data_IF_185068494934
#
_entry.id   IF_185068494934
#
_cell.length_a   1.000
_cell.length_b   1.000
_cell.length_c   1.000
_cell.angle_alpha   90.00
_cell.angle_beta   90.00
_cell.angle_gamma   90.00
#
_symmetry.space_group_name_H-M   'P 1'
#
loop_
_entity.id
_entity.type
_entity.pdbx_description
1 polymer ?
#
# COMPACT_ATOMS: atom_id res chain seq x y z
N UNK A 1 -89.34 17.42 41.59
CA UNK A 1 -88.58 18.16 41.10
C UNK A 1 -87.14 18.72 41.47
N UNK A 2 -86.44 17.79 40.97
CA UNK A 2 -84.84 16.91 41.79
C UNK A 2 -84.07 18.14 40.80
N UNK A 3 -83.13 18.82 41.47
CA UNK A 3 -82.25 19.75 41.03
C UNK A 3 -80.81 18.80 40.84
N UNK A 4 -80.26 18.20 39.33
CA UNK A 4 -79.15 17.80 39.31
C UNK A 4 -77.83 18.84 39.25
N UNK A 5 -76.91 18.09 40.24
CA UNK A 5 -75.70 19.04 40.30
C UNK A 5 -74.56 18.89 39.06
N UNK A 6 -73.91 19.84 39.24
CA UNK A 6 -73.15 20.34 37.96
C UNK A 6 -71.76 20.14 38.83
N UNK A 7 -71.26 19.04 37.78
CA UNK A 7 -69.75 19.03 38.20
C UNK A 7 -68.70 19.93 37.75
N UNK A 8 -68.13 20.51 38.56
CA UNK A 8 -66.99 21.38 38.56
C UNK A 8 -65.55 20.49 38.12
N UNK A 9 -65.17 20.76 36.88
CA UNK A 9 -63.88 19.90 36.71
C UNK A 9 -62.94 20.80 36.80
N UNK A 10 -62.20 20.44 37.80
CA UNK A 10 -61.04 21.63 38.09
C UNK A 10 -60.22 21.97 37.49
N UNK A 11 -59.79 23.13 37.60
CA UNK A 11 -58.59 23.96 36.92
C UNK A 11 -57.38 23.48 37.02
N UNK A 12 -57.24 22.79 37.72
CA UNK A 12 -55.62 21.66 37.69
C UNK A 12 -56.09 20.45 37.00
N UNK A 13 -57.02 20.31 36.18
CA UNK A 13 -56.76 18.97 36.01
C UNK A 13 -56.76 19.31 34.08
N UNK A 14 -56.57 20.49 33.66
CA UNK A 14 -56.38 21.30 32.49
C UNK A 14 -55.27 21.89 32.39
N UNK A 15 -54.64 22.21 33.77
CA UNK A 15 -53.04 22.33 33.34
C UNK A 15 -51.93 21.12 33.45
N UNK A 16 -52.53 20.36 34.06
CA UNK A 16 -51.49 18.86 33.74
C UNK A 16 -51.49 18.13 32.19
N UNK A 17 -52.75 18.54 31.39
CA UNK A 17 -52.79 17.81 30.25
C UNK A 17 -52.18 18.72 29.35
N UNK A 18 -51.95 20.35 29.52
CA UNK A 18 -51.12 20.83 28.96
C UNK A 18 -49.45 21.03 28.87
N UNK A 19 -49.38 21.14 30.34
CA UNK A 19 -48.10 20.51 30.97
C UNK A 19 -47.46 19.18 29.72
N UNK A 20 -47.65 18.04 29.96
CA UNK A 20 -47.79 16.75 29.32
C UNK A 20 -47.87 16.75 27.20
N UNK A 21 -48.34 17.62 27.10
CA UNK A 21 -48.69 18.08 25.55
C UNK A 21 -47.34 18.86 24.90
N UNK A 22 -46.75 19.84 25.69
CA UNK A 22 -45.82 20.01 25.39
C UNK A 22 -44.19 19.21 25.61
N UNK A 23 -44.29 18.83 26.58
CA UNK A 23 -43.30 17.77 27.01
C UNK A 23 -42.77 16.47 25.91
N UNK A 24 -43.79 16.33 25.12
CA UNK A 24 -43.95 14.72 24.12
C UNK A 24 -43.74 16.12 22.66
N UNK A 25 -44.35 17.12 22.82
CA UNK A 25 -43.65 17.61 21.17
C UNK A 25 -42.32 17.97 21.41
N UNK A 26 -41.93 18.56 22.46
CA UNK A 26 -39.70 18.77 22.61
C UNK A 26 -39.00 17.93 22.36
N UNK A 27 -39.54 16.94 22.88
CA UNK A 27 -38.71 15.60 22.67
C UNK A 27 -38.66 14.70 21.19
N UNK A 28 -39.68 14.81 20.58
CA UNK A 28 -40.20 14.58 19.14
C UNK A 28 -39.19 15.60 18.35
N UNK A 29 -38.76 16.99 18.02
CA UNK A 29 -38.13 17.63 17.81
C UNK A 29 -36.76 17.38 17.76
N UNK A 30 -36.49 17.23 19.28
CA UNK A 30 -35.09 16.74 19.24
C UNK A 30 -34.17 15.77 18.47
N UNK A 31 -34.83 14.82 18.81
CA UNK A 31 -34.31 13.61 17.92
C UNK A 31 -34.56 13.58 16.51
N UNK A 32 -35.67 14.37 15.56
CA UNK A 32 -35.23 14.95 14.39
C UNK A 32 -34.03 15.36 14.40
N UNK A 33 -33.58 16.36 14.73
CA UNK A 33 -32.47 17.33 14.60
C UNK A 33 -31.21 16.20 14.47
N UNK A 34 -31.50 15.63 15.46
CA UNK A 34 -30.14 14.45 15.34
C UNK A 34 -29.66 13.64 14.53
N UNK A 35 -30.60 13.10 13.82
CA UNK A 35 -30.51 12.35 12.92
C UNK A 35 -30.12 13.00 11.22
N UNK A 36 -30.75 14.19 11.01
CA UNK A 36 -30.17 15.46 10.00
C UNK A 36 -29.01 15.33 9.65
N UNK A 37 -28.08 15.30 10.83
CA UNK A 37 -26.91 16.20 10.86
C UNK A 37 -25.46 15.20 10.26
N UNK A 38 -26.05 13.92 10.97
CA UNK A 38 -25.33 12.29 10.44
C UNK A 38 -25.37 12.42 8.75
N UNK A 39 -26.89 12.31 8.35
CA UNK A 39 -27.14 12.81 6.80
C UNK A 39 -26.37 13.60 5.88
N UNK A 40 -26.59 14.56 6.73
CA UNK A 40 -25.82 16.03 6.06
C UNK A 40 -24.15 15.74 5.80
N UNK A 41 -23.59 15.36 6.57
CA UNK A 41 -22.58 15.41 6.72
C UNK A 41 -21.53 14.70 5.51
N UNK A 42 -22.10 13.09 5.11
CA UNK A 42 -22.00 12.08 4.09
C UNK A 42 -22.39 12.79 2.82
N UNK A 43 -23.21 13.65 2.69
CA UNK A 43 -23.70 13.85 1.08
C UNK A 43 -22.39 15.21 0.53
N UNK A 44 -21.78 15.61 1.13
CA UNK A 44 -20.43 16.20 0.89
C UNK A 44 -19.19 15.70 0.58
N UNK A 45 -19.12 14.33 1.07
CA UNK A 45 -17.41 14.12 1.18
C UNK A 45 -17.38 13.32 -0.58
N UNK A 46 -16.22 14.50 -0.90
CA UNK A 46 -15.27 14.89 -0.36
C UNK A 46 -15.37 16.29 -0.07
N UNK A 47 -15.51 17.61 0.71
CA UNK A 47 -15.35 18.67 0.38
C UNK A 47 -14.38 19.46 0.61
N UNK A 48 -12.58 19.32 0.71
CA UNK A 48 -11.76 19.46 0.94
C UNK A 48 -10.86 18.51 -0.07
N UNK A 49 -9.40 18.84 -0.07
CA UNK A 49 -8.12 18.02 -0.40
C UNK A 49 -8.25 16.56 0.16
N UNK A 50 -7.41 15.53 -0.26
CA UNK A 50 -6.96 14.26 0.34
C UNK A 50 -5.90 14.12 0.30
N UNK A 51 -5.35 13.94 0.90
CA UNK A 51 -3.62 13.48 1.27
C UNK A 51 -3.66 11.91 1.07
N UNK A 52 -2.65 11.96 -0.13
CA UNK A 52 -2.49 10.45 -0.51
C UNK A 52 -0.98 10.10 -0.11
N UNK A 53 -0.48 9.21 1.20
CA UNK A 53 0.44 8.95 1.80
C UNK A 53 1.12 8.03 0.76
N UNK A 54 2.74 8.34 0.57
CA UNK A 54 2.96 7.73 -0.30
C UNK A 54 4.37 7.09 0.71
N UNK A 55 4.86 5.91 1.34
CA UNK A 55 5.44 5.59 2.43
C UNK A 55 7.30 5.16 1.97
N UNK A 56 7.49 5.63 0.59
CA UNK A 56 8.56 5.88 0.14
C UNK A 56 8.91 7.40 -0.61
N UNK A 57 10.76 7.32 -1.32
CA UNK A 57 11.05 8.82 -2.17
C UNK A 57 10.32 8.72 -3.16
N UNK A 58 10.04 9.44 -3.46
CA UNK A 58 10.26 9.58 -5.20
C UNK A 58 10.94 9.04 -5.68
N UNK A 59 10.09 8.68 -7.29
CA UNK A 59 10.57 7.44 -7.91
C UNK A 59 10.61 6.41 -8.08
N UNK A 60 10.05 5.96 -6.82
CA UNK A 60 10.04 4.51 -6.26
C UNK A 60 9.12 3.89 -7.00
N UNK A 61 8.42 2.57 -7.01
CA UNK A 61 7.47 2.16 -7.76
C UNK A 61 5.59 2.79 -6.95
N UNK A 62 5.88 2.78 -6.04
CA UNK A 62 4.90 3.53 -5.15
C UNK A 62 4.50 4.54 -5.47
N UNK A 63 5.28 5.71 -5.74
CA UNK A 63 5.45 6.94 -5.90
C UNK A 63 4.92 7.28 -7.36
N UNK A 64 5.74 6.29 -8.51
CA UNK A 64 5.31 6.28 -9.89
C UNK A 64 4.02 5.72 -10.08
N UNK A 65 3.53 4.77 -10.00
CA UNK A 65 2.22 4.54 -9.66
C UNK A 65 0.94 5.50 -8.90
N UNK A 66 1.14 6.15 -7.14
CA UNK A 66 0.68 7.19 -7.21
C UNK A 66 -0.19 8.47 -7.69
N UNK A 67 1.26 8.74 -8.25
CA UNK A 67 0.75 9.98 -9.42
C UNK A 67 -0.18 10.28 -10.13
N UNK A 68 0.12 9.32 -10.99
CA UNK A 68 -1.17 9.22 -12.28
C UNK A 68 -2.64 8.40 -11.66
N UNK A 69 -2.25 7.75 -10.50
CA UNK A 69 -3.77 7.70 -9.71
C UNK A 69 -4.37 8.47 -8.95
N UNK A 70 -3.52 9.42 -8.52
CA UNK A 70 -4.30 10.73 -7.50
C UNK A 70 -4.56 11.81 -8.75
N UNK A 71 -4.16 12.03 -9.84
CA UNK A 71 -4.59 12.63 -10.86
C UNK A 71 -5.77 12.34 -11.21
N UNK A 72 -5.82 11.23 -11.34
CA UNK A 72 -7.21 10.08 -11.89
C UNK A 72 -8.19 10.40 -10.74
N UNK A 73 -8.25 10.08 -9.58
CA UNK A 73 -9.28 10.36 -8.51
C UNK A 73 -9.56 11.42 -8.53
N UNK A 74 -8.49 12.55 -8.38
CA UNK A 74 -8.73 14.11 -8.55
C UNK A 74 -9.84 14.76 -9.33
N UNK A 75 -9.86 14.02 -10.57
CA UNK A 75 -10.80 14.28 -11.39
C UNK A 75 -12.35 13.83 -11.18
N UNK A 76 -12.27 12.50 -11.02
CA UNK A 76 -13.10 11.70 -10.01
C UNK A 76 -13.77 11.72 -9.09
N UNK A 77 -13.70 12.77 -8.00
CA UNK A 77 -13.52 12.75 -6.84
C UNK A 77 -14.35 14.58 -6.92
N UNK A 78 -13.49 15.23 -8.32
CA UNK A 78 -13.70 16.97 -7.87
C UNK A 78 -12.87 17.45 -6.83
N UNK A 79 -11.90 16.99 -6.22
CA UNK A 79 -11.29 17.60 -5.18
C UNK A 79 -9.53 16.80 -5.17
N UNK A 80 -8.78 17.94 -5.17
CA UNK A 80 -7.38 16.96 -4.95
C UNK A 80 -7.21 16.31 -4.16
N UNK A 81 -6.12 15.49 -4.76
CA UNK A 81 -5.54 14.10 -4.14
C UNK A 81 -3.92 14.49 -3.97
N UNK A 82 -3.55 15.08 -3.10
CA UNK A 82 -2.22 15.71 -3.13
C UNK A 82 -1.53 14.52 -2.22
N UNK A 83 0.15 14.59 -2.79
CA UNK A 83 0.78 12.84 -2.33
C UNK A 83 1.70 14.21 -1.20
N UNK A 84 1.88 13.19 -0.24
CA UNK A 84 2.96 13.02 0.65
C UNK A 84 3.69 12.07 1.22
N UNK A 85 5.05 12.05 0.70
CA UNK A 85 6.29 11.14 0.19
C UNK A 85 6.82 11.12 1.76
N UNK A 86 6.40 9.67 2.96
CA UNK A 86 6.58 9.68 4.14
C UNK A 86 7.80 8.46 4.42
N UNK A 87 9.10 8.40 3.80
CA UNK A 87 9.61 7.55 3.92
C UNK A 87 10.75 6.69 4.67
N UNK A 88 10.72 5.72 4.89
CA UNK A 88 11.85 4.91 6.21
C UNK A 88 11.14 3.61 6.41
N UNK A 89 12.27 3.16 7.26
CA UNK A 89 11.58 1.50 7.72
C UNK A 89 11.09 0.61 7.03
N UNK A 90 11.56 0.56 5.57
CA UNK A 90 11.36 -0.46 4.48
C UNK A 90 9.67 0.03 4.30
N UNK A 91 9.04 1.38 4.45
CA UNK A 91 7.81 2.27 4.08
C UNK A 91 6.94 2.02 5.93
N UNK A 92 7.67 1.65 6.69
CA UNK A 92 6.65 1.12 8.02
C UNK A 92 6.20 2.59 8.14
N UNK A 93 6.95 3.62 8.48
CA UNK A 93 7.05 5.10 8.98
C UNK A 93 6.07 5.68 8.26
N UNK A 94 5.78 5.66 6.80
CA UNK A 94 4.64 6.17 6.31
C UNK A 94 3.06 5.30 6.42
N UNK A 95 3.13 3.64 6.43
CA UNK A 95 2.10 2.79 6.84
C UNK A 95 1.58 3.40 8.03
N UNK A 96 2.31 3.51 8.94
CA UNK A 96 1.90 3.74 10.38
C UNK A 96 1.52 4.99 10.71
N UNK A 97 1.89 6.32 9.80
CA UNK A 97 1.35 7.34 9.82
C UNK A 97 -0.20 7.06 9.22
N UNK A 98 -0.28 6.68 8.19
CA UNK A 98 -1.85 6.04 7.60
C UNK A 98 -2.68 5.49 8.40
N UNK A 99 -2.11 4.12 9.11
CA UNK A 99 -3.01 3.62 9.97
C UNK A 99 -3.28 4.48 11.34
N UNK A 100 -2.67 5.23 11.39
CA UNK A 100 -3.22 5.94 12.73
C UNK A 100 -4.10 7.37 12.64
N UNK A 101 -4.08 7.40 10.89
CA UNK A 101 -4.59 8.51 10.66
C UNK A 101 -6.44 8.83 11.07
N UNK A 102 -7.08 9.79 10.79
CA UNK A 102 -8.77 9.99 10.95
C UNK A 102 -9.43 9.06 10.16
N UNK A 103 -10.32 8.39 10.84
CA UNK A 103 -10.89 7.84 9.86
C UNK A 103 -11.91 8.32 8.98
N UNK A 104 -12.08 10.03 8.82
CA UNK A 104 -12.55 10.42 7.74
C UNK A 104 -12.52 10.37 5.79
N UNK A 105 -11.80 9.19 5.73
CA UNK A 105 -11.34 9.33 3.91
C UNK A 105 -10.35 10.47 3.73
N UNK A 106 -9.64 11.54 4.42
CA UNK A 106 -8.91 12.32 4.20
C UNK A 106 -7.85 12.07 4.03
N UNK A 107 -7.39 11.13 4.11
CA UNK A 107 -6.24 10.43 4.93
C UNK A 107 -6.05 8.62 3.87
N UNK A 108 -5.66 8.64 2.70
CA UNK A 108 -5.46 7.61 1.76
C UNK A 108 -4.09 6.98 1.56
N UNK A 109 -3.56 5.90 1.69
CA UNK A 109 -1.83 5.39 1.91
C UNK A 109 -1.94 4.25 0.21
N UNK A 110 -0.99 5.08 -0.71
CA UNK A 110 -0.68 3.72 -1.67
C UNK A 110 0.41 3.00 -0.90
N UNK A 111 0.02 1.88 -0.60
CA UNK A 111 1.26 0.70 0.00
C UNK A 111 2.09 0.13 -1.17
N UNK A 112 3.28 -0.62 -0.65
CA UNK A 112 3.53 -1.91 -1.53
C UNK A 112 3.83 -2.89 -0.59
N UNK A 113 4.02 -4.14 -1.14
CA UNK A 113 4.13 -5.36 -0.50
C UNK A 113 5.29 -5.41 0.95
N UNK A 114 5.51 -4.64 0.73
CA UNK A 114 5.96 -4.67 2.52
C UNK A 114 5.42 -4.42 3.86
N UNK A 115 4.05 -3.96 3.58
CA UNK A 115 2.60 -3.70 4.28
C UNK A 115 2.35 -5.07 4.72
N UNK A 116 2.79 -5.99 4.49
CA UNK A 116 2.00 -7.51 4.70
C UNK A 116 3.41 -8.36 5.68
N UNK A 117 4.58 -7.43 5.04
CA UNK A 117 6.14 -8.28 5.58
C UNK A 117 6.11 -7.58 7.26
N UNK A 118 6.20 -5.96 7.11
CA UNK A 118 6.91 -5.41 8.50
C UNK A 118 6.03 -5.78 9.75
N UNK A 119 4.64 -5.78 9.89
CA UNK A 119 4.24 -6.33 10.96
C UNK A 119 4.63 -7.53 11.71
N UNK A 120 5.08 -8.59 10.95
CA UNK A 120 5.87 -9.92 11.36
C UNK A 120 7.24 -9.32 11.57
N UNK A 121 7.94 -8.60 10.61
CA UNK A 121 9.33 -8.45 11.36
C UNK A 121 9.30 -7.68 12.90
N UNK A 122 8.43 -6.82 13.03
CA UNK A 122 8.62 -6.55 13.66
C UNK A 122 8.15 -7.21 15.35
N UNK A 123 7.13 -8.14 15.50
CA UNK A 123 6.95 -9.20 15.99
C UNK A 123 8.02 -10.23 16.13
N UNK A 124 8.70 -10.53 15.28
CA UNK A 124 9.74 -11.40 15.13
C UNK A 124 11.63 -10.62 15.74
N UNK A 125 11.56 -9.33 15.79
CA UNK A 125 12.44 -8.74 16.46
C UNK A 125 12.16 -8.09 18.07
N UNK A 126 10.60 -8.47 18.72
CA UNK A 126 10.71 -8.22 19.78
C UNK A 126 9.79 -6.66 20.07
N UNK A 127 9.77 -5.73 18.98
CA UNK A 127 9.22 -4.60 19.06
C UNK A 127 8.04 -4.64 18.42
N UNK A 128 7.41 -3.54 19.53
CA UNK A 128 6.10 -2.59 19.42
C UNK A 128 5.90 -2.37 17.98
N UNK A 129 4.42 -2.79 17.35
CA UNK A 129 4.31 -3.04 15.25
C UNK A 129 4.67 -1.57 15.29
N UNK A 130 5.05 -1.22 13.93
CA UNK A 130 4.92 -0.10 13.64
C UNK A 130 2.97 0.56 13.09
N UNK A 131 2.43 -0.72 12.70
CA UNK A 131 1.31 -0.46 12.30
C UNK A 131 0.52 -2.41 12.46
N UNK A 132 -0.69 -2.35 12.88
CA UNK A 132 -1.14 -3.77 12.41
C UNK A 132 -1.75 -3.78 11.17
N UNK A 133 -1.92 -4.62 10.25
CA UNK A 133 -2.37 -5.31 9.23
C UNK A 133 -3.74 -4.51 9.13
N UNK A 134 -4.85 -4.94 10.20
CA UNK A 134 -6.08 -4.59 10.53
C UNK A 134 -6.56 -3.44 10.89
N UNK A 135 -5.35 -2.46 10.93
CA UNK A 135 -5.26 -1.01 10.99
C UNK A 135 -5.83 -0.27 9.93
N UNK A 136 -5.64 -1.15 8.66
CA UNK A 136 -5.52 -0.70 7.36
C UNK A 136 -6.91 -1.12 6.15
N UNK A 137 -7.99 -0.80 5.70
CA UNK A 137 -8.56 -1.31 4.79
C UNK A 137 -8.02 -1.22 3.07
N UNK A 138 -8.19 -2.78 2.54
CA UNK A 138 -7.47 -2.33 0.81
C UNK A 138 -8.89 -1.89 0.24
N UNK A 139 -8.77 -0.66 -0.89
CA UNK A 139 -9.46 -0.45 -1.81
C UNK A 139 -9.16 -1.19 -3.32
N UNK A 140 -8.32 -1.02 -3.59
CA UNK A 140 -7.71 -1.40 -4.76
C UNK A 140 -6.06 -1.76 -4.84
N UNK A 141 -5.65 -2.79 -5.55
CA UNK A 141 -4.90 -2.69 -6.31
C UNK A 141 -4.55 -2.32 -7.62
N UNK A 142 -3.22 -2.08 -7.53
CA UNK A 142 -2.89 -1.53 -8.89
C UNK A 142 -2.01 -2.32 -9.81
N UNK A 143 -0.62 -2.52 -9.09
CA UNK A 143 0.20 -3.62 -10.16
C UNK A 143 0.44 -4.60 -9.26
N UNK A 144 1.08 -5.84 -9.38
CA UNK A 144 1.65 -6.61 -9.00
C UNK A 144 3.07 -7.49 -9.75
N UNK A 145 4.06 -6.94 -9.63
CA UNK A 145 5.03 -7.18 -11.01
C UNK A 145 6.16 -8.15 -10.19
N UNK A 146 6.94 -9.49 -10.72
CA UNK A 146 7.88 -9.57 -10.14
C UNK A 146 8.55 -8.79 -9.94
N UNK A 147 9.82 -8.85 -8.86
CA UNK A 147 11.09 -7.80 -9.11
C UNK A 147 11.75 -8.30 -9.95
N UNK A 148 13.24 -7.85 -10.56
CA UNK A 148 14.45 -8.27 -11.20
C UNK A 148 15.37 -8.16 -10.30
N UNK A 149 16.60 -8.91 -10.82
CA UNK A 149 17.47 -8.45 -10.21
C UNK A 149 18.40 -7.77 -11.09
N UNK A 150 19.02 -6.82 -10.68
CA UNK A 150 19.54 -5.67 -11.48
C UNK A 150 21.14 -5.46 -10.47
N UNK A 151 21.97 -5.57 -11.78
CA UNK A 151 23.66 -4.97 -11.45
C UNK A 151 23.79 -3.69 -13.12
N UNK A 152 24.94 -3.20 -12.17
CA UNK A 152 25.54 -2.15 -13.77
C UNK A 152 25.78 -3.14 -14.93
N UNK A 153 25.39 -2.59 -15.76
CA UNK A 153 26.22 -3.20 -16.77
C UNK A 153 27.68 -3.46 -17.48
N UNK A 154 28.55 -3.01 -16.46
CA UNK A 154 30.00 -3.01 -16.61
C UNK A 154 30.24 -4.25 -15.87
N UNK A 155 29.63 -4.60 -14.60
CA UNK A 155 29.08 -6.06 -13.79
C UNK A 155 29.99 -7.22 -14.66
N UNK A 156 30.92 -7.75 -13.84
CA UNK A 156 31.61 -8.75 -14.15
C UNK A 156 30.29 -10.16 -14.33
N UNK A 157 29.09 -10.31 -14.15
CA UNK A 157 28.00 -10.95 -13.98
C UNK A 157 27.03 -10.47 -15.00
N UNK A 158 27.42 -11.45 -15.95
CA UNK A 158 26.28 -11.58 -17.50
C UNK A 158 25.53 -12.47 -17.07
N UNK A 159 24.89 -13.13 -16.19
CA UNK A 159 23.75 -14.04 -15.97
C UNK A 159 23.97 -14.32 -14.28
N UNK A 160 22.56 -14.69 -13.79
CA UNK A 160 22.62 -15.19 -12.51
C UNK A 160 23.34 -16.13 -11.98
N UNK A 161 23.76 -17.12 -13.14
CA UNK A 161 24.57 -18.46 -12.84
C UNK A 161 26.01 -17.62 -12.02
N UNK A 162 26.72 -16.73 -12.86
CA UNK A 162 27.84 -16.15 -12.56
C UNK A 162 28.03 -15.28 -11.19
N UNK A 163 26.54 -14.38 -10.88
CA UNK A 163 26.45 -13.83 -9.58
C UNK A 163 26.51 -15.29 -8.42
N UNK A 164 25.75 -15.85 -8.47
CA UNK A 164 25.93 -16.93 -7.59
C UNK A 164 27.30 -17.26 -7.32
N UNK A 165 27.69 -18.18 -8.81
CA UNK A 165 29.03 -18.31 -8.10
C UNK A 165 30.53 -17.99 -7.20
N UNK A 166 30.42 -16.54 -8.08
CA UNK A 166 30.68 -15.33 -7.10
C UNK A 166 30.30 -15.11 -5.83
N UNK A 167 29.26 -15.17 -5.63
CA UNK A 167 29.04 -14.85 -4.17
C UNK A 167 29.19 -16.60 -3.70
N UNK A 168 29.51 -17.26 -3.86
CA UNK A 168 29.98 -18.78 -3.35
C UNK A 168 31.67 -18.13 -3.03
N UNK A 169 32.29 -18.42 -3.86
CA UNK A 169 33.44 -18.07 -4.13
C UNK A 169 33.88 -16.99 -2.96
N UNK A 170 33.17 -15.88 -2.62
CA UNK A 170 33.28 -14.63 -1.67
C UNK A 170 32.05 -14.45 -0.71
N UNK A 171 32.16 -15.32 0.13
CA UNK A 171 31.14 -15.16 0.92
C UNK A 171 30.68 -13.43 1.74
N UNK A 172 29.75 -12.84 1.29
CA UNK A 172 29.68 -11.71 1.82
C UNK A 172 30.23 -10.34 1.20
N UNK A 173 30.85 -10.93 0.08
CA UNK A 173 31.86 -9.76 -0.56
C UNK A 173 30.55 -8.64 -1.76
N UNK A 174 29.71 -9.75 -1.95
CA UNK A 174 28.38 -8.93 -2.81
C UNK A 174 27.37 -8.18 -1.95
N UNK A 175 28.00 -6.58 -2.27
CA UNK A 175 26.91 -5.85 -1.92
C UNK A 175 25.67 -5.58 -2.52
N UNK A 176 24.68 -5.66 -1.74
CA UNK A 176 23.11 -5.23 -2.37
C UNK A 176 22.31 -4.21 -1.22
N UNK A 177 21.81 -2.96 -2.63
CA UNK A 177 20.95 -2.35 -2.10
C UNK A 177 19.71 -2.41 -1.69
N UNK A 178 19.20 -2.15 -0.68
CA UNK A 178 17.43 -2.31 -0.55
C UNK A 178 16.63 -1.17 -0.06
N UNK A 179 15.25 -1.40 0.06
CA UNK A 179 14.31 0.01 0.32
C UNK A 179 14.42 0.07 1.86
N UNK A 180 15.01 -1.09 2.56
CA UNK A 180 15.19 -0.95 4.14
C UNK A 180 14.66 -1.82 4.51
N UNK A 181 15.40 -2.56 5.76
CA UNK A 181 15.01 -4.06 6.67
C UNK A 181 13.47 -4.44 6.01
N UNK A 182 13.81 -5.59 5.89
CA UNK A 182 11.84 -6.42 5.44
C UNK A 182 11.17 -5.40 4.43
N UNK A 183 11.96 -4.74 3.56
CA UNK A 183 11.57 -3.65 2.52
C UNK A 183 10.96 -4.49 1.40
N UNK A 184 10.26 -4.14 0.11
CA UNK A 184 10.31 -4.80 -0.82
C UNK A 184 11.29 -5.12 -1.57
N UNK A 185 12.25 -4.45 -1.35
CA UNK A 185 13.93 -5.18 -2.38
C UNK A 185 15.00 -6.13 -1.48
N UNK A 186 14.73 -5.98 0.00
CA UNK A 186 15.50 -6.73 0.90
C UNK A 186 14.89 -8.08 0.65
N UNK A 187 13.61 -8.40 0.89
CA UNK A 187 12.85 -9.90 1.37
C UNK A 187 13.22 -10.60 -0.32
N UNK A 188 13.36 -10.04 -1.40
CA UNK A 188 13.30 -10.81 -2.42
C UNK A 188 15.10 -11.39 -3.03
N UNK A 189 15.68 -10.41 -2.33
CA UNK A 189 17.30 -10.94 -2.25
C UNK A 189 17.65 -11.71 -1.11
N UNK A 190 16.96 -11.66 0.04
CA UNK A 190 17.13 -12.83 0.70
C UNK A 190 16.35 -14.14 0.56
N UNK A 191 15.47 -14.34 -0.10
CA UNK A 191 14.81 -15.89 -0.60
C UNK A 191 15.84 -15.94 -1.24
N UNK A 192 16.47 -15.40 -2.02
CA UNK A 192 17.32 -15.99 -3.51
C UNK A 192 18.84 -16.60 -2.25
N UNK A 193 19.33 -15.12 -1.71
CA UNK A 193 20.70 -16.11 -0.84
C UNK A 193 20.58 -17.58 -0.09
N UNK A 194 19.17 -17.22 0.35
CA UNK A 194 18.76 -18.83 1.08
C UNK A 194 18.53 -19.91 -0.13
N UNK A 195 17.89 -19.38 -1.08
CA UNK A 195 17.62 -20.93 -2.07
C UNK A 195 19.41 -21.18 -2.81
N UNK A 196 19.89 -20.01 -2.93
CA UNK A 196 21.27 -20.20 -3.58
C UNK A 196 22.22 -21.01 -2.67
N UNK A 197 22.21 -20.80 -1.26
CA UNK A 197 22.97 -21.15 -0.02
C UNK A 197 24.28 -20.31 -0.13
N UNK A 198 23.70 -18.98 -0.76
CA UNK A 198 24.94 -17.99 -0.56
C UNK A 198 24.98 -16.77 0.20
N UNK A 199 25.86 -15.81 1.07
CA UNK A 199 26.26 -14.98 1.61
C UNK A 199 26.44 -13.94 1.11
N UNK A 200 25.11 -12.67 1.16
CA UNK A 200 25.08 -11.75 0.31
C UNK A 200 25.64 -10.25 1.39
N UNK A 201 25.70 -9.25 1.88
CA UNK A 201 26.32 -8.47 2.45
C UNK A 201 24.83 -6.68 2.15
N UNK A 202 24.03 -6.98 3.06
CA UNK A 202 22.98 -6.25 2.68
C UNK A 202 23.17 -4.30 2.90
N UNK A 203 22.87 -3.29 2.00
CA UNK A 203 22.94 -2.40 2.33
C UNK A 203 21.60 -1.34 2.38
N UNK A 204 21.42 -0.91 3.16
CA UNK A 204 19.60 -0.52 3.63
C UNK A 204 19.60 0.93 3.17
N UNK A 205 19.13 1.30 1.79
CA UNK A 205 18.65 2.88 1.84
C UNK A 205 17.14 3.08 2.31
N UNK A 206 16.56 4.24 1.75
CA UNK A 206 15.64 4.64 2.16
C UNK A 206 14.47 4.74 1.23
N UNK A 207 14.41 3.93 -0.13
CA UNK A 207 13.86 3.27 -0.83
C UNK A 207 14.21 3.15 -2.44
N UNK A 208 13.55 2.51 -3.34
CA UNK A 208 14.55 2.45 -4.55
C UNK A 208 15.11 3.15 -5.42
N UNK A 209 14.76 4.33 -5.50
CA UNK A 209 15.39 5.76 -6.37
C UNK A 209 16.72 5.70 -5.58
N UNK A 210 17.06 6.19 -4.22
CA UNK A 210 18.35 6.37 -3.76
C UNK A 210 19.18 5.31 -3.91
N UNK A 211 19.14 3.86 -3.32
CA UNK A 211 19.33 2.75 -3.82
C UNK A 211 19.97 2.09 -5.58
N UNK A 212 19.17 3.30 -6.53
CA UNK A 212 19.21 2.66 -7.95
C UNK A 212 20.82 3.92 -8.46
N UNK A 213 20.47 4.77 -7.68
CA UNK A 213 21.64 5.80 -7.69
C UNK A 213 22.66 5.30 -7.08
N UNK A 214 22.82 4.47 -5.87
CA UNK A 214 24.08 4.27 -5.31
C UNK A 214 24.78 3.31 -6.11
N UNK A 215 24.21 2.25 -6.78
CA UNK A 215 24.39 0.86 -7.81
C UNK A 215 25.33 1.62 -9.09
N UNK A 216 24.06 2.41 -9.82
CA UNK A 216 24.67 3.23 -10.74
C UNK A 216 26.22 4.23 -10.65
N UNK A 217 26.45 4.73 -9.13
CA UNK A 217 27.31 5.39 -8.69
C UNK A 217 28.69 4.23 -8.16
N UNK A 218 28.29 2.85 -8.36
CA UNK A 218 29.19 1.50 -8.30
C UNK A 218 29.29 1.87 -6.47
N UNK A 219 28.31 2.25 -5.58
CA UNK A 219 28.51 2.04 -4.04
C UNK A 219 27.84 0.63 -3.62
N UNK A 220 27.08 0.15 -4.43
CA UNK A 220 26.82 -1.26 -4.38
C UNK A 220 26.38 -2.26 -5.32
N UNK A 221 26.62 -3.43 -5.33
CA UNK A 221 27.20 -4.20 -7.01
C UNK A 221 25.74 -4.76 -7.40
N UNK A 222 24.64 -5.11 -6.47
CA UNK A 222 23.49 -5.07 -7.03
C UNK A 222 22.25 -4.98 -6.38
N UNK A 223 21.05 -4.90 -6.99
CA UNK A 223 20.11 -4.76 -6.01
C UNK A 223 18.81 -5.32 -6.82
N UNK A 224 17.70 -5.67 -5.63
CA UNK A 224 16.14 -6.09 -6.18
C UNK A 224 15.20 -4.73 -6.44
N UNK A 225 14.59 -4.78 -7.43
CA UNK A 225 13.37 -3.99 -7.40
C UNK A 225 11.98 -4.26 -8.51
N UNK A 226 11.28 -3.19 -8.60
CA UNK A 226 10.29 -3.49 -9.65
C UNK A 226 11.08 -3.30 -11.02
N UNK A 227 10.44 -3.55 -12.44
CA UNK A 227 10.65 -3.57 -13.99
C UNK A 227 10.71 -1.85 -13.64
N UNK A 228 10.01 -1.21 -13.10
CA UNK A 228 9.19 0.48 -13.40
C UNK A 228 10.41 1.25 -12.37
N UNK A 229 11.35 0.82 -11.94
CA UNK A 229 12.40 1.59 -11.36
C UNK A 229 13.83 1.51 -12.24
N UNK A 230 13.75 0.43 -13.37
CA UNK A 230 15.05 0.35 -14.01
C UNK A 230 14.99 0.11 -15.25
N UNK A 231 13.51 -0.56 -15.94
CA UNK A 231 12.98 0.03 -17.30
C UNK A 231 14.25 1.25 -17.95
N UNK A 232 14.27 2.05 -17.93
CA UNK A 232 14.85 3.35 -18.54
C UNK A 232 16.16 3.14 -18.54
N UNK A 233 17.05 2.76 -17.42
CA UNK A 233 18.40 2.73 -17.76
C UNK A 233 19.00 1.88 -18.15
N UNK A 234 17.60 0.40 -18.03
CA UNK A 234 18.39 -0.68 -18.97
C UNK A 234 18.00 -0.14 -20.31
N UNK A 235 17.21 0.49 -20.94
CA UNK A 235 17.26 0.40 -22.43
C UNK A 235 18.08 1.93 -22.36
N UNK A 236 18.98 2.39 -21.35
CA UNK A 236 20.31 3.27 -21.72
C UNK A 236 21.24 2.35 -21.61
N UNK A 237 21.28 1.15 -21.61
CA UNK A 237 22.74 0.23 -21.39
C UNK A 237 23.12 0.52 -20.00
N UNK A 238 22.54 1.01 -19.27
CA UNK A 238 23.36 1.42 -17.85
C UNK A 238 23.18 0.40 -16.55
N UNK A 239 21.92 -0.79 -17.30
CA UNK A 239 21.75 -1.37 -16.31
C UNK A 239 21.77 -2.79 -16.74
N UNK A 240 22.42 -3.85 -16.49
CA UNK A 240 21.57 -5.62 -16.93
C UNK A 240 20.59 -5.96 -15.81
N UNK A 241 19.72 -6.80 -16.18
CA UNK A 241 18.69 -7.20 -15.56
C UNK A 241 19.61 -9.02 -15.63
N UNK A 242 19.81 -9.82 -14.47
CA UNK A 242 19.95 -10.83 -14.70
C UNK A 242 19.18 -12.18 -14.58
N UNK A 243 18.15 -11.85 -13.99
CA UNK A 243 16.58 -12.83 -13.60
C UNK A 243 15.30 -11.97 -12.88
N UNK A 244 14.81 -12.30 -12.87
CA UNK A 244 13.47 -12.02 -12.23
C UNK A 244 12.56 -12.66 -11.26
N UNK A 245 12.06 -12.45 -10.21
CA UNK A 245 11.47 -13.71 -9.48
C UNK A 245 9.72 -13.73 -9.64
N UNK A 246 9.33 -13.69 -11.19
CA UNK A 246 8.10 -14.39 -11.25
C UNK A 246 8.13 -15.74 -11.93
N UNK A 247 6.76 -16.11 -12.18
CA UNK A 247 6.38 -16.87 -13.24
C UNK A 247 6.40 -16.74 -14.68
N UNK A 248 7.22 -17.17 -15.27
CA UNK A 248 6.84 -17.34 -16.94
C UNK A 248 8.06 -16.07 -17.80
N UNK A 249 7.30 -15.13 -18.62
CA UNK A 249 7.86 -14.42 -19.08
C UNK A 249 7.64 -13.16 -18.57
N UNK A 250 8.43 -12.28 -18.48
CA UNK A 250 8.14 -10.54 -17.62
C UNK A 250 7.93 -10.05 -19.37
N UNK A 251 6.53 -9.34 -19.00
CA UNK A 251 6.16 -8.82 -20.17
C UNK A 251 7.05 -6.91 -20.75
N UNK A 252 7.33 -7.02 -19.95
CA UNK A 252 8.33 -5.33 -20.06
C UNK A 252 10.14 -5.96 -20.28
N UNK A 253 10.12 -7.10 -20.03
CA UNK A 253 11.64 -7.29 -20.54
C UNK A 253 11.79 -9.01 -20.94
N UNK A 254 10.94 -9.49 -22.26
CA UNK A 254 10.86 -10.80 -22.62
C UNK A 254 11.72 -11.86 -22.42
N UNK A 255 13.43 -11.16 -23.07
CA UNK A 255 14.58 -11.99 -22.63
C UNK A 255 14.98 -12.40 -21.58
N UNK A 256 14.32 -12.27 -20.27
CA UNK A 256 15.32 -12.14 -18.66
C UNK A 256 14.28 -12.91 -18.33
N UNK A 257 15.03 -14.35 -18.45
CA UNK A 257 14.40 -15.80 -18.00
C UNK A 257 14.06 -15.45 -16.24
N UNK A 258 12.87 -16.30 -15.88
CA UNK A 258 13.02 -16.54 -14.37
C UNK A 258 14.01 -17.25 -13.37
N UNK A 259 14.32 -16.32 -11.97
CA UNK A 259 14.95 -17.22 -11.44
C UNK A 259 14.39 -18.70 -11.18
N UNK A 260 13.79 -19.25 -11.16
CA UNK A 260 12.63 -20.76 -10.86
C UNK A 260 12.93 -21.11 -12.54
N UNK A 261 12.97 -20.90 -13.30
CA UNK A 261 13.44 -21.59 -14.69
C UNK A 261 15.03 -21.60 -14.94
N UNK A 262 15.86 -20.76 -14.41
CA UNK A 262 17.26 -20.67 -13.51
C UNK A 262 17.73 -22.19 -12.93
N UNK A 263 16.61 -22.69 -11.96
CA UNK A 263 16.72 -23.95 -10.98
C UNK A 263 17.29 -23.46 -9.31
N UNK A 264 16.54 -21.85 -9.72
CA UNK A 264 16.10 -21.08 -8.04
C UNK A 264 14.48 -21.28 -7.84
N UNK A 265 14.35 -21.67 -7.13
CA UNK A 265 13.27 -21.85 -6.24
C UNK A 265 12.50 -20.38 -5.39
N UNK A 266 13.00 -19.17 -6.21
CA UNK A 266 12.48 -17.58 -5.42
C UNK A 266 11.75 -17.28 -6.15
N UNK A 267 10.30 -17.10 -5.63
CA UNK A 267 9.40 -15.72 -6.31
C UNK A 267 8.74 -14.97 -5.06
N UNK A 268 8.56 -13.76 -5.89
CA UNK A 268 8.34 -12.45 -5.19
C UNK A 268 7.72 -11.56 -6.51
N UNK A 269 6.49 -11.33 -5.72
CA UNK A 269 5.85 -10.17 -6.18
C UNK A 269 5.75 -8.99 -5.95
N UNK A 270 6.17 -8.01 -6.45
CA UNK A 270 5.94 -6.77 -5.56
C UNK A 270 4.47 -5.59 -6.11
N UNK A 271 3.46 -6.08 -5.07
CA UNK A 271 2.26 -5.01 -5.44
C UNK A 271 2.01 -3.66 -5.06
N UNK A 272 1.32 -2.57 -5.68
CA UNK A 272 1.12 -1.40 -4.89
C UNK A 272 -0.49 -1.36 -5.01
N UNK A 273 -0.82 -1.21 -3.97
CA UNK A 273 -2.21 -0.93 -3.51
C UNK A 273 -2.55 0.15 -2.64
N UNK A 274 -3.92 0.48 -2.77
CA UNK A 274 -4.64 1.92 -2.38
C UNK A 274 -5.30 1.25 -0.80
N UNK A 275 -4.79 1.40 -0.01
CA UNK A 275 -5.79 1.83 1.71
C UNK A 275 -6.39 2.80 2.27
N UNK A 276 -6.91 2.46 3.24
CA UNK A 276 -7.91 3.51 4.33
C UNK A 276 -7.29 3.13 5.46
N UNK A 277 -7.78 4.12 6.72
CA UNK A 277 -7.73 3.62 8.33
C UNK A 277 -8.75 2.66 8.10
N UNK A 278 -8.94 1.29 8.67
CA UNK A 278 -10.22 0.46 9.12
C UNK A 278 -11.67 0.77 9.23
N UNK A 279 -11.78 2.17 9.99
CA UNK A 279 -12.77 2.76 10.84
C UNK A 279 -13.54 3.80 10.04
N UNK A 280 -12.77 3.67 8.78
CA UNK A 280 -13.56 4.69 7.50
C UNK A 280 -15.19 3.99 7.35
N UNK A 281 -15.93 5.04 7.67
CA UNK A 281 -17.43 4.39 7.04
C UNK A 281 -17.57 4.28 5.67
N UNK A 282 -18.69 3.26 5.64
CA UNK A 282 -18.93 2.70 4.57
C UNK A 282 -19.20 3.41 3.42
N UNK A 283 -20.29 4.62 3.43
CA UNK A 283 -20.11 5.38 1.87
C UNK A 283 -19.09 6.37 1.72
N UNK A 284 -18.10 6.88 2.89
CA UNK A 284 -16.90 7.07 2.37
C UNK A 284 -16.46 6.51 1.85
N UNK A 285 -15.79 4.79 2.22
CA UNK A 285 -15.34 3.55 1.65
C UNK A 285 -15.81 3.45 0.02
N UNK A 286 -16.96 3.43 0.07
CA UNK A 286 -17.32 3.77 -1.14
C UNK A 286 -16.95 4.68 -2.33
N UNK A 287 -17.19 5.77 -1.72
CA UNK A 287 -16.96 6.85 -2.80
C UNK A 287 -15.44 6.47 -3.42
N UNK A 288 -14.46 6.45 -2.32
CA UNK A 288 -12.57 6.11 -2.69
C UNK A 288 -12.81 5.03 -3.40
N UNK A 289 -13.36 3.48 -3.67
CA UNK A 289 -13.56 2.68 -4.03
C UNK A 289 -14.02 2.84 -5.71
N UNK A 290 -14.87 3.36 -5.87
CA UNK A 290 -15.72 3.94 -7.05
C UNK A 290 -14.32 4.92 -8.04
N UNK A 291 -14.10 6.44 -7.02
CA UNK A 291 -12.87 6.73 -7.77
C UNK A 291 -11.32 6.37 -8.31
N UNK A 292 -11.22 5.09 -7.17
CA UNK A 292 -9.57 4.35 -7.07
C UNK A 292 -10.14 3.06 -8.42
N UNK A 293 -11.10 2.83 -8.55
CA UNK A 293 -11.38 1.58 -10.09
C UNK A 293 -11.61 2.94 -11.21
N UNK A 294 -12.26 3.78 -11.14
CA UNK A 294 -11.91 4.92 -12.75
C UNK A 294 -11.01 5.46 -12.64
N UNK A 295 -9.70 5.60 -11.70
CA UNK A 295 -8.45 5.80 -11.95
C UNK A 295 -7.76 4.64 -12.25
N UNK A 296 -8.01 3.26 -12.11
CA UNK A 296 -7.72 1.89 -12.73
C UNK A 296 -7.89 1.95 -14.12
N UNK A 297 -8.98 2.08 -14.79
CA UNK A 297 -9.76 2.84 -15.91
C UNK A 297 -9.32 3.36 -16.96
N UNK A 298 -8.64 4.75 -16.15
CA UNK A 298 -8.17 5.90 -16.86
C UNK A 298 -7.47 5.70 -17.94
N UNK A 299 -7.57 5.93 -18.88
CA UNK A 299 -6.52 5.38 -20.14
C UNK A 299 -5.05 6.54 -20.15
N UNK A 300 -5.52 7.50 -19.44
CA UNK A 300 -3.78 8.56 -19.15
C UNK A 300 -3.10 7.95 -17.91
N UNK A 301 -3.98 7.49 -17.04
CA UNK A 301 -2.88 6.86 -16.02
C UNK A 301 -2.73 5.64 -16.03
N UNK A 302 -3.27 4.92 -16.87
CA UNK A 302 -2.78 3.43 -16.91
C UNK A 302 -1.84 3.34 -18.44
N UNK A 303 -1.79 4.27 -19.41
CA UNK A 303 -0.32 4.64 -20.26
C UNK A 303 0.83 5.28 -19.52
N UNK A 304 1.01 6.01 -18.24
CA UNK A 304 1.74 5.98 -17.56
C UNK A 304 2.46 4.96 -16.81
N UNK A 305 1.66 4.36 -16.03
CA UNK A 305 2.12 3.14 -15.36
C UNK A 305 2.88 1.94 -16.58
N UNK A 306 1.97 1.74 -17.70
CA UNK A 306 2.57 0.74 -18.49
C UNK A 306 3.64 1.57 -19.05
N UNK A 307 4.05 2.64 -19.61
CA UNK A 307 5.44 2.48 -20.22
C UNK A 307 6.46 2.96 -19.12
N UNK A 308 5.91 2.58 -17.83
CA UNK A 308 7.20 2.34 -16.95
C UNK A 308 7.83 0.74 -17.05
N UNK A 309 7.01 -0.06 -17.48
CA UNK A 309 6.65 -1.16 -17.74
C UNK A 309 6.10 -2.36 -16.50
N UNK A 310 5.50 -1.68 -15.80
CA UNK A 310 4.66 -2.23 -15.12
C UNK A 310 2.78 -2.14 -15.18
N UNK A 311 2.47 -3.24 -15.51
CA UNK A 311 0.89 -2.94 -16.10
C UNK A 311 0.41 -2.90 -15.21
N UNK A 312 -0.94 -2.01 -15.61
CA UNK A 312 -1.92 -2.23 -14.16
C UNK A 312 -2.78 -3.30 -14.37
N UNK A 313 -2.63 -4.54 -13.19
CA UNK A 313 -3.29 -5.38 -13.05
C UNK A 313 -4.47 -4.98 -11.71
N UNK A 314 -5.36 -4.61 -11.98
CA UNK A 314 -6.09 -4.18 -10.82
C UNK A 314 -7.13 -5.00 -10.60
N UNK A 315 -6.83 -5.23 -8.61
CA UNK A 315 -8.03 -5.87 -8.51
C UNK A 315 -8.90 -5.02 -7.19
N UNK A 316 -10.49 -5.28 -7.23
CA UNK A 316 -11.26 -4.55 -6.34
C UNK A 316 -11.00 -4.25 -4.59
N UNK A 317 -11.41 -4.15 -4.38
CA UNK A 317 -11.36 -4.25 -2.42
C UNK A 317 -11.50 -5.30 -2.03
N UNK A 318 -12.65 -6.37 -2.32
CA UNK A 318 -13.10 -7.62 -2.25
C UNK A 318 -11.87 -8.85 -2.17
N UNK A 319 -11.75 -8.84 -3.52
CA UNK A 319 -10.49 -9.91 -4.03
C UNK A 319 -9.42 -9.04 -3.90
N UNK A 320 -8.91 -7.66 -3.35
CA UNK A 320 -7.66 -7.70 -2.73
C UNK A 320 -7.55 -7.94 -1.97
N UNK A 321 -8.59 -7.86 -0.47
CA UNK A 321 -8.34 -8.12 0.58
C UNK A 321 -8.62 -9.64 0.62
N UNK A 322 -8.49 -10.29 0.02
CA UNK A 322 -8.11 -12.07 0.17
C UNK A 322 -6.96 -12.12 -0.19
N UNK A 323 -6.42 -11.25 -1.75
CA UNK A 323 -5.05 -11.28 -2.00
C UNK A 323 -3.92 -10.59 -0.95
N UNK A 324 -4.27 -9.35 -0.28
CA UNK A 324 -3.58 -9.14 0.86
C UNK A 324 -2.91 -10.18 2.37
N UNK A 325 -4.25 -11.08 2.65
CA UNK A 325 -4.72 -12.06 3.66
C UNK A 325 -3.40 -13.30 3.05
N UNK A 326 -3.59 -13.71 1.91
CA UNK A 326 -3.04 -14.69 1.56
C UNK A 326 -1.54 -14.81 1.43
N UNK A 327 -1.06 -13.44 1.09
CA UNK A 327 0.13 -12.95 0.73
C UNK A 327 0.79 -12.47 2.47
N UNK A 328 0.11 -12.07 3.08
CA UNK A 328 0.43 -12.06 4.58
C UNK A 328 0.78 -13.46 5.37
N UNK A 329 0.02 -14.60 5.20
CA UNK A 329 0.26 -15.47 5.39
C UNK A 329 1.58 -16.05 4.94
N UNK A 330 1.59 -16.24 3.82
CA UNK A 330 2.94 -16.06 2.93
C UNK A 330 4.35 -15.78 3.31
N UNK A 331 4.43 -14.37 3.99
CA UNK A 331 5.30 -13.68 4.15
C UNK A 331 5.73 -14.11 5.75
N UNK A 332 4.93 -14.42 6.60
CA UNK A 332 5.46 -14.83 8.14
C UNK A 332 6.06 -15.99 7.60
N UNK A 333 6.17 -17.27 6.84
CA UNK A 333 6.98 -17.79 7.09
C UNK A 333 8.41 -17.47 6.30
N UNK A 334 8.11 -16.59 5.38
CA UNK A 334 9.39 -15.89 4.17
C UNK A 334 10.30 -15.24 5.59
N UNK A 335 9.36 -14.20 6.61
CA UNK A 335 9.90 -13.61 7.88
C UNK A 335 10.59 -14.21 8.84
N UNK A 336 10.20 -15.65 8.97
CA UNK A 336 11.01 -16.31 10.19
C UNK A 336 12.15 -17.29 9.44
N UNK A 337 12.17 -17.36 8.25
CA UNK A 337 13.13 -17.45 7.47
C UNK A 337 14.36 -16.74 6.96
N UNK A 338 14.16 -15.77 6.45
CA UNK A 338 15.45 -14.70 7.16
C UNK A 338 15.79 -14.38 8.43
N UNK A 339 15.20 -14.48 9.70
CA UNK A 339 15.27 -14.21 11.03
C UNK A 339 15.50 -12.58 11.12
N UNK A 340 16.65 -12.62 12.20
CA UNK A 340 16.17 -11.16 12.89
C UNK A 340 17.67 -10.78 12.12
N UNK A 341 17.19 -9.67 11.63
CA UNK A 341 18.46 -8.51 10.52
C UNK A 341 18.95 -7.49 11.55
N UNK A 342 20.43 -7.86 11.72
CA UNK A 342 20.87 -6.06 11.86
C UNK A 342 20.70 -5.14 11.72
#
# INVERSE_FOLDING_TARGET
MKLLPRSQTSVASRLQILATAVTVLGSLTLNLGLTTNALAQNASYPNKSITMIVPFPPGGLADIVARPVAEAMSRELGQPVVIENKAGAGGGIGMGVAARAKPDGYTVLMALSSLTVIPEADALLGRSPMFLLNDLRPIARYTADPTVLAVRADSPWKNVKEFIEDARKRPGAINYGSSGNYGTMHVPMEILAQTAGVKLTHIPFTGAGPAVVAMLGGQIDALSTGPATVLQHVKAGKIRVLGHWGNGALASMPDVSSLKDLGFNAEYAQWSGLFIPSGTPEPIAQRLRAAAKAAAQDSKARDVIQNTGSPVQYLDSQDFEKYVQADAKRMTDVVKKIGKVE
#
